data_IF_965919301439
#
_entry.id   IF_965919301439
#
_cell.length_a   1.000
_cell.length_b   1.000
_cell.length_c   1.000
_cell.angle_alpha   90.00
_cell.angle_beta   90.00
_cell.angle_gamma   90.00
#
_symmetry.space_group_name_H-M   'P 1'
#
loop_
_entity.id
_entity.type
_entity.pdbx_description
1 polymer ?
#
# COMPACT_ATOMS: atom_id res chain seq x y z
N UNK A 1 0.92 -2.44 -5.00
CA UNK A 1 0.32 -1.75 -4.15
C UNK A 1 -1.18 -1.65 -4.69
N UNK A 2 -1.57 -1.39 -5.61
CA UNK A 2 -2.73 -0.88 -6.20
C UNK A 2 -4.02 -1.94 -6.25
N UNK A 3 -3.28 -2.49 -7.56
CA UNK A 3 -3.61 -3.90 -8.24
C UNK A 3 -4.02 -5.18 -7.26
N UNK A 4 -3.16 -5.19 -6.73
CA UNK A 4 -3.73 -6.28 -5.28
C UNK A 4 -4.52 -5.75 -3.96
N UNK A 5 -4.04 -4.62 -3.33
CA UNK A 5 -5.12 -3.99 -2.11
C UNK A 5 -6.09 -3.70 -2.44
N UNK A 6 -6.95 -2.89 -3.47
CA UNK A 6 -8.02 -2.50 -3.60
C UNK A 6 -8.91 -3.43 -4.34
N UNK A 7 -8.19 -4.41 -5.26
CA UNK A 7 -8.71 -5.97 -5.23
C UNK A 7 -9.84 -6.50 -4.10
N UNK A 8 -9.15 -6.69 -3.50
CA UNK A 8 -8.97 -7.25 -1.99
C UNK A 8 -9.59 -6.15 -0.64
N UNK A 9 -9.44 -5.06 -0.94
CA UNK A 9 -10.39 -4.11 0.00
C UNK A 9 -11.42 -4.09 -0.80
N UNK A 10 -11.65 -3.84 -1.58
CA UNK A 10 -13.28 -3.76 -2.58
C UNK A 10 -13.97 -5.14 -1.97
N UNK A 11 -13.86 -6.62 -2.13
CA UNK A 11 -14.29 -7.65 -1.72
C UNK A 11 -14.45 -7.92 -0.52
N UNK A 12 -13.40 -7.46 0.85
CA UNK A 12 -13.35 -7.14 1.89
C UNK A 12 -14.21 -6.68 2.52
N UNK A 13 -14.60 -5.15 1.70
CA UNK A 13 -15.23 -4.17 2.11
C UNK A 13 -16.80 -4.21 2.03
N UNK A 14 -16.92 -4.11 0.85
CA UNK A 14 -18.59 -4.83 0.31
C UNK A 14 -18.89 -5.64 0.84
N UNK A 15 -18.18 -6.75 1.64
CA UNK A 15 -18.89 -8.43 2.61
C UNK A 15 -19.25 -7.69 3.80
N UNK A 16 -18.12 -6.90 4.41
CA UNK A 16 -18.02 -6.72 5.84
C UNK A 16 -17.82 -5.20 6.50
N UNK A 17 -17.48 -4.22 5.21
CA UNK A 17 -17.50 -3.06 5.45
C UNK A 17 -18.85 -2.18 6.36
N UNK A 18 -19.21 -2.48 7.46
CA UNK A 18 -20.33 -1.77 8.33
C UNK A 18 -19.97 -0.69 8.86
N UNK A 19 -18.48 -0.68 9.31
CA UNK A 19 -17.87 0.58 10.20
C UNK A 19 -17.50 1.42 9.11
N UNK A 20 -17.95 2.33 8.60
CA UNK A 20 -17.82 3.44 7.86
C UNK A 20 -16.54 4.42 8.08
N UNK A 21 -15.94 5.18 7.32
CA UNK A 21 -14.96 6.11 8.00
C UNK A 21 -15.88 7.59 8.12
N UNK A 22 -15.64 8.13 9.57
CA UNK A 22 -16.65 9.49 9.65
C UNK A 22 -16.04 10.61 8.98
N UNK A 23 -15.12 10.38 8.01
CA UNK A 23 -14.76 11.47 7.07
C UNK A 23 -14.95 11.31 5.47
N UNK A 24 -15.41 10.32 5.34
CA UNK A 24 -15.86 9.43 3.71
C UNK A 24 -16.67 8.26 4.25
N UNK A 25 -17.76 8.14 3.58
CA UNK A 25 -19.18 7.35 3.84
C UNK A 25 -18.83 6.27 3.07
N UNK A 26 -17.95 7.06 1.63
CA UNK A 26 -17.62 6.17 0.89
C UNK A 26 -16.75 5.04 1.19
N UNK A 27 -15.36 4.89 2.18
CA UNK A 27 -14.41 4.03 2.31
C UNK A 27 -15.07 3.91 3.73
N UNK A 28 -14.90 2.01 4.02
CA UNK A 28 -14.77 1.86 5.48
C UNK A 28 -13.48 1.53 6.05
N UNK A 29 -13.35 1.78 7.12
CA UNK A 29 -12.23 1.28 8.26
C UNK A 29 -11.57 -0.36 7.57
N UNK A 30 -12.39 -0.79 7.61
CA UNK A 30 -11.96 -2.58 7.14
C UNK A 30 -11.54 -2.55 6.07
N UNK A 31 -11.91 -1.88 4.79
CA UNK A 31 -11.27 -1.84 3.62
C UNK A 31 -9.93 -1.34 3.79
N UNK A 32 -9.62 -0.33 4.02
CA UNK A 32 -8.28 0.48 4.65
C UNK A 32 -7.20 -0.33 5.13
N UNK A 33 -7.47 -1.14 5.96
CA UNK A 33 -6.98 -2.20 6.76
C UNK A 33 -6.79 -3.52 5.73
N UNK A 34 -7.74 -3.89 5.40
CA UNK A 34 -8.03 -4.98 4.04
C UNK A 34 -6.72 -4.31 2.58
N UNK A 35 -6.60 -2.94 2.41
CA UNK A 35 -5.58 -3.01 1.80
C UNK A 35 -4.46 -2.45 2.39
N UNK A 36 -4.01 -2.48 3.25
CA UNK A 36 -2.78 -2.16 3.90
C UNK A 36 -2.37 -3.21 4.06
N UNK A 37 -2.73 -4.96 4.40
CA UNK A 37 -2.58 -5.77 4.76
C UNK A 37 -2.00 -6.60 3.36
N UNK A 38 -3.02 -6.57 2.22
CA UNK A 38 -3.08 -6.77 0.97
C UNK A 38 -2.28 -6.69 0.09
N UNK A 39 -1.82 -4.92 0.40
CA UNK A 39 -0.80 -4.66 -0.06
C UNK A 39 0.46 -4.36 0.01
N UNK A 40 0.65 -4.69 1.36
CA UNK A 40 1.85 -5.45 1.79
C UNK A 40 2.39 -6.70 1.27
N UNK A 41 1.25 -7.29 1.93
CA UNK A 41 1.50 -8.95 1.55
C UNK A 41 2.22 -9.50 -0.16
N UNK A 42 1.64 -8.60 -0.92
CA UNK A 42 1.81 -8.82 -2.48
C UNK A 42 3.04 -8.07 -2.64
N UNK A 43 3.51 -6.98 -1.89
CA UNK A 43 4.60 -6.13 -1.95
C UNK A 43 5.70 -7.34 -1.82
N UNK A 44 5.42 -7.56 -0.78
CA UNK A 44 6.57 -8.50 0.12
C UNK A 44 7.10 -9.50 -0.59
N UNK A 45 6.34 -10.41 -1.12
CA UNK A 45 5.63 -11.38 -1.87
C UNK A 45 6.83 -11.40 -3.13
N UNK A 46 6.59 -10.16 -3.60
CA UNK A 46 6.89 -9.69 -4.55
C UNK A 46 8.60 -9.41 -4.62
N UNK A 47 8.85 -8.78 -3.91
CA UNK A 47 10.25 -8.21 -3.53
C UNK A 47 10.97 -9.37 -3.05
N UNK A 48 10.21 -10.54 -2.22
CA UNK A 48 11.10 -12.20 -2.25
C UNK A 48 11.40 -12.66 -3.50
N UNK A 49 10.36 -12.62 -4.34
CA UNK A 49 10.70 -13.03 -5.54
C UNK A 49 11.61 -12.70 -6.42
N UNK A 50 11.77 -11.21 -6.26
CA UNK A 50 13.06 -10.81 -7.02
C UNK A 50 14.20 -11.00 -6.55
N UNK A 51 14.03 -11.29 -5.02
CA UNK A 51 15.35 -11.00 -4.34
C UNK A 51 15.72 -12.87 -4.35
N UNK A 52 14.74 -14.17 -4.89
CA UNK A 52 14.94 -14.80 -5.18
C UNK A 52 15.73 -15.33 -6.83
N UNK A 53 15.66 -14.74 -7.15
CA UNK A 53 16.02 -14.39 -8.78
C UNK A 53 17.57 -13.66 -8.79
N UNK A 54 17.99 -13.46 -7.68
CA UNK A 54 19.25 -12.51 -7.54
C UNK A 54 19.35 -11.30 -7.72
N UNK A 55 17.94 -10.44 -8.15
CA UNK A 55 18.30 -9.38 -8.74
C UNK A 55 18.32 -8.86 -7.78
N UNK A 56 17.94 -8.50 -6.30
CA UNK A 56 18.55 -7.50 -5.44
C UNK A 56 18.92 -8.20 -3.97
N UNK A 57 20.17 -7.74 -3.15
CA UNK A 57 20.53 -8.11 -1.76
C UNK A 57 19.55 -7.37 -1.55
N UNK A 58 18.83 -7.66 -0.62
CA UNK A 58 17.95 -7.02 0.03
C UNK A 58 18.15 -7.31 1.98
N UNK A 59 18.16 -6.34 3.15
CA UNK A 59 18.28 -6.50 4.51
C UNK A 59 16.95 -6.77 4.31
N UNK A 60 16.03 -7.67 5.10
CA UNK A 60 14.81 -8.08 5.46
C UNK A 60 14.08 -7.32 6.55
N UNK A 61 15.04 -7.02 7.48
CA UNK A 61 14.62 -6.23 8.94
C UNK A 61 14.52 -5.18 8.22
N UNK A 62 15.02 -3.81 7.34
CA UNK A 62 15.11 -2.59 7.00
C UNK A 62 14.34 -2.08 5.87
N UNK A 63 14.27 -3.37 4.85
CA UNK A 63 13.00 -3.60 3.63
C UNK A 63 11.05 -3.83 4.33
N UNK A 64 11.60 -4.35 5.13
CA UNK A 64 9.75 -4.77 5.69
C UNK A 64 9.25 -3.80 6.67
N UNK A 65 10.48 -2.62 7.16
CA UNK A 65 9.99 -1.45 8.02
C UNK A 65 9.93 -0.37 6.67
N UNK A 66 10.48 -0.05 5.97
CA UNK A 66 10.29 0.63 4.60
C UNK A 66 9.00 0.06 4.11
N UNK A 67 8.11 -0.74 3.75
CA UNK A 67 7.45 -1.57 2.73
C UNK A 67 6.79 -1.24 3.92
N UNK A 68 6.38 -1.24 4.86
CA UNK A 68 5.38 -1.20 5.68
C UNK A 68 4.92 0.73 5.95
N UNK A 69 5.99 1.49 5.84
CA UNK A 69 5.82 3.06 5.55
C UNK A 69 5.36 2.97 4.05
N UNK A 70 5.37 2.54 3.18
CA UNK A 70 5.04 2.58 1.88
C UNK A 70 3.49 2.14 1.99
N UNK A 71 3.36 1.16 2.30
CA UNK A 71 2.18 0.70 2.61
C UNK A 71 0.65 1.26 3.39
N UNK A 72 1.15 2.52 4.47
CA UNK A 72 0.79 3.25 5.43
C UNK A 72 0.06 4.47 4.20
N UNK A 73 1.80 5.35 3.84
CA UNK A 73 1.38 6.01 3.25
C UNK A 73 0.73 6.08 1.60
N UNK A 74 0.89 4.75 0.96
CA UNK A 74 -0.41 4.14 0.12
C UNK A 74 -2.11 4.56 0.83
N UNK A 75 -2.38 3.53 2.31
CA UNK A 75 -3.51 3.95 3.17
C UNK A 75 -4.13 5.24 3.30
N UNK A 76 -3.41 6.14 3.67
CA UNK A 76 -3.38 7.14 4.47
C UNK A 76 -4.51 8.30 3.02
N UNK A 77 -3.38 8.36 1.70
CA UNK A 77 -3.49 8.73 0.38
C UNK A 77 -5.10 8.36 -0.07
N UNK A 78 -5.08 6.87 -0.06
CA UNK A 78 -6.57 6.23 -0.02
C UNK A 78 -7.48 6.74 0.80
N UNK A 79 -7.57 6.90 1.85
CA UNK A 79 -8.40 7.52 3.38
C UNK A 79 -8.20 8.91 2.57
N UNK A 80 -7.78 9.91 2.15
CA UNK A 80 -8.31 11.31 2.40
C UNK A 80 -9.37 10.91 0.86
N UNK A 81 -10.47 12.02 1.08
CA UNK A 81 -11.49 12.46 0.20
C UNK A 81 -10.78 13.57 -0.97
N UNK A 82 -9.56 13.40 -1.83
CA UNK A 82 -9.34 14.01 -2.89
C UNK A 82 -9.98 13.22 -4.27
N UNK A 83 -11.32 12.48 -4.08
CA UNK A 83 -11.32 11.66 -4.58
C UNK A 83 -12.46 12.14 -5.93
N UNK A 84 -12.66 13.61 -5.59
CA UNK A 84 -13.64 14.25 -6.50
C UNK A 84 -13.03 15.09 -7.90
N UNK A 85 -11.25 15.44 -7.36
CA UNK A 85 -10.53 16.25 -8.27
C UNK A 85 -9.47 14.77 -8.63
N UNK A 86 -8.80 13.43 -8.04
CA UNK A 86 -8.24 12.46 -8.38
C UNK A 86 -8.67 11.23 -8.38
N UNK A 87 -8.21 10.75 -9.15
CA UNK A 87 -8.68 9.40 -8.89
C UNK A 87 -7.48 8.72 -8.15
N UNK A 88 -8.29 7.45 -7.34
CA UNK A 88 -7.50 7.01 -6.55
C UNK A 88 -6.02 6.04 -7.18
N UNK A 89 -6.71 5.92 -8.26
CA UNK A 89 -5.97 5.23 -9.11
C UNK A 89 -5.03 5.64 -9.78
N UNK A 90 -4.67 6.98 -9.47
CA UNK A 90 -3.24 7.85 -10.27
C UNK A 90 -2.54 8.20 -9.07
N UNK A 91 -3.42 8.68 -7.74
CA UNK A 91 -2.66 9.34 -6.05
C UNK A 91 -2.11 8.13 -5.80
N UNK A 92 -2.52 7.32 -5.87
CA UNK A 92 -2.13 5.84 -4.30
C UNK A 92 -0.90 5.31 -5.53
N UNK A 93 -0.31 5.28 -6.53
CA UNK A 93 0.76 4.85 -7.43
C UNK A 93 1.95 5.76 -7.60
N UNK A 94 1.27 7.22 -7.43
CA UNK A 94 2.11 8.14 -7.35
C UNK A 94 2.63 8.14 -6.08
N UNK A 95 1.64 8.72 -5.03
CA UNK A 95 2.42 8.35 -3.63
C UNK A 95 3.16 7.18 -3.67
N UNK A 96 2.90 5.86 -3.49
CA UNK A 96 3.67 5.03 -3.22
C UNK A 96 5.00 4.71 -4.23
N UNK A 97 4.90 4.98 -5.40
CA UNK A 97 6.52 5.38 -6.14
C UNK A 97 7.55 6.46 -5.53
N UNK A 98 6.89 7.80 -4.91
CA UNK A 98 7.17 8.80 -4.18
C UNK A 98 8.10 8.29 -2.51
N UNK A 99 7.25 7.56 -2.12
CA UNK A 99 7.34 6.96 -0.70
C UNK A 99 8.24 5.84 -0.93
N UNK A 100 8.54 5.20 -1.85
CA UNK A 100 9.00 3.70 -2.11
C UNK A 100 10.53 4.58 -2.58
N UNK A 101 10.63 5.30 -3.53
CA UNK A 101 11.94 6.26 -4.14
C UNK A 101 12.83 6.74 -2.66
N UNK A 102 12.44 7.57 -2.17
CA UNK A 102 12.80 8.29 -0.68
C UNK A 102 13.22 7.34 0.25
N UNK A 103 12.13 6.15 0.61
CA UNK A 103 12.78 4.87 1.38
C UNK A 103 13.93 3.96 1.01
N UNK A 104 14.02 3.93 -0.39
CA UNK A 104 14.86 2.67 -0.60
C UNK A 104 15.93 3.84 -1.18
N UNK A 105 15.89 4.94 -1.73
CA UNK A 105 17.09 5.70 -2.70
C UNK A 105 18.01 6.68 -1.55
N UNK A 106 17.62 6.54 -0.44
CA UNK A 106 18.45 7.14 0.60
C UNK A 106 19.27 5.56 1.46
N UNK A 107 18.96 4.77 1.66
CA UNK A 107 19.70 3.53 2.28
C UNK A 107 19.80 2.43 1.15
N UNK A 108 21.66 2.56 1.33
CA UNK A 108 22.53 1.45 0.40
C UNK A 108 22.46 0.42 1.95
N UNK A 109 22.24 -0.61 2.00
CA UNK A 109 22.63 -1.69 3.04
C UNK A 109 23.97 -1.78 2.57
N UNK A 110 25.37 -1.19 3.54
CA UNK A 110 26.49 -1.67 3.21
C UNK A 110 26.60 -2.93 3.18
#
# INVERSE_FOLDING_TARGET
MMSGGDGFADIIGRRYGSAKLPFNEKKSWIGSISMFISGFLLSALMLFYFSCLGYFNVCWDLALGKLALVALAATVVECIPVTDVVDDNISVPLATMLAAYLLFGYSACC
#
